data_IF_113088669528
#
_entry.id   IF_113088669528
#
_cell.length_a   1.000
_cell.length_b   1.000
_cell.length_c   1.000
_cell.angle_alpha   90.00
_cell.angle_beta   90.00
_cell.angle_gamma   90.00
#
_symmetry.space_group_name_H-M   'P 1'
#
loop_
_entity.id
_entity.type
_entity.pdbx_description
1 polymer ?
#
# COMPACT_ATOMS: atom_id res chain seq x y z
N UNK A 1 1.86 -15.24 -13.46
CA UNK A 1 1.66 -14.88 -12.07
C UNK A 1 0.49 -13.67 -12.63
N UNK A 2 -0.61 -14.03 -11.29
CA UNK A 2 -1.30 -12.33 -11.84
C UNK A 2 -0.82 -11.27 -12.67
N UNK A 3 -1.72 -10.93 -13.58
CA UNK A 3 -0.71 -9.65 -13.94
C UNK A 3 -1.67 -8.53 -13.77
N UNK A 4 -1.15 -7.55 -13.23
CA UNK A 4 -1.54 -6.09 -12.61
C UNK A 4 -2.74 -5.67 -14.22
N UNK A 5 -3.63 -5.56 -13.65
CA UNK A 5 -4.52 -4.81 -14.20
C UNK A 5 -4.97 -3.53 -14.32
N UNK A 6 -5.22 -2.70 -15.38
CA UNK A 6 -4.51 -1.10 -15.67
C UNK A 6 -5.28 -0.46 -14.82
N UNK A 7 -7.02 -0.79 -14.07
CA UNK A 7 -7.25 -0.12 -12.73
C UNK A 7 -6.72 -0.52 -11.86
N UNK A 8 -6.01 -1.78 -11.59
CA UNK A 8 -5.67 -2.11 -10.26
C UNK A 8 -4.25 -1.10 -10.21
N UNK A 9 -3.38 -0.70 -11.47
CA UNK A 9 -2.50 0.16 -11.40
C UNK A 9 -2.10 1.80 -10.53
N UNK A 10 -3.57 1.95 -10.83
CA UNK A 10 -4.17 3.16 -10.81
C UNK A 10 -4.12 3.17 -9.14
N UNK A 11 -4.82 2.30 -8.24
CA UNK A 11 -4.97 2.07 -7.04
C UNK A 11 -3.50 1.73 -6.61
N UNK A 12 -2.44 1.02 -6.78
CA UNK A 12 -1.84 0.74 -6.28
C UNK A 12 -0.55 2.18 -6.57
N UNK A 13 -0.76 2.86 -7.29
CA UNK A 13 -0.28 4.15 -7.52
C UNK A 13 -0.87 4.68 -6.39
N UNK A 14 -1.87 5.08 -5.71
CA UNK A 14 -2.53 5.66 -5.13
C UNK A 14 -1.59 5.59 -3.42
N UNK A 15 -1.80 4.22 -3.44
CA UNK A 15 -0.95 3.69 -2.25
C UNK A 15 0.21 4.29 -2.02
N UNK A 16 0.92 3.73 -3.54
CA UNK A 16 2.88 4.19 -3.01
C UNK A 16 2.40 5.56 -3.32
N UNK A 17 1.81 6.57 -3.49
CA UNK A 17 1.79 8.06 -3.42
C UNK A 17 1.31 8.63 -1.70
N UNK A 18 0.35 7.77 -1.25
CA UNK A 18 0.15 8.24 0.10
C UNK A 18 1.65 7.68 1.01
N UNK A 19 2.75 7.19 0.30
CA UNK A 19 3.86 6.54 1.56
C UNK A 19 5.22 7.38 0.95
N UNK A 20 4.81 7.57 -0.52
CA UNK A 20 6.15 8.63 -1.31
C UNK A 20 5.30 9.84 -1.95
N UNK A 21 4.49 10.94 -1.44
CA UNK A 21 4.17 11.80 -2.31
C UNK A 21 4.54 12.78 -2.91
N UNK A 22 6.40 12.74 -2.66
CA UNK A 22 7.18 13.53 -3.53
C UNK A 22 7.95 12.55 -4.58
N UNK A 23 8.01 11.42 -4.57
CA UNK A 23 8.26 10.53 -5.50
C UNK A 23 7.73 9.27 -6.26
N UNK A 24 6.49 9.52 -6.32
CA UNK A 24 5.33 8.63 -6.81
C UNK A 24 6.23 7.74 -8.44
N UNK A 25 5.97 6.64 -8.61
CA UNK A 25 6.21 5.67 -9.70
C UNK A 25 5.79 6.09 -10.45
N UNK A 26 6.09 6.31 -12.08
CA UNK A 26 5.37 6.65 -12.91
C UNK A 26 4.57 5.22 -13.36
N UNK A 27 5.45 4.59 -13.55
CA UNK A 27 5.10 2.90 -14.09
C UNK A 27 4.85 1.46 -12.80
N UNK A 28 3.82 1.20 -12.65
CA UNK A 28 3.51 0.47 -12.35
C UNK A 28 4.03 -1.17 -12.30
N UNK A 29 5.06 -1.60 -11.65
CA UNK A 29 5.31 -3.15 -12.50
C UNK A 29 4.90 -4.11 -11.06
N UNK A 30 5.03 -5.21 -11.41
CA UNK A 30 4.58 -6.13 -10.56
C UNK A 30 5.36 -6.45 -9.27
N UNK A 31 6.91 -5.85 -8.64
CA UNK A 31 7.49 -5.60 -7.93
C UNK A 31 6.98 -4.36 -6.91
N UNK A 32 6.53 -3.63 -7.60
CA UNK A 32 6.12 -2.29 -6.92
C UNK A 32 4.51 -2.39 -6.22
N UNK A 33 4.10 -3.13 -7.40
CA UNK A 33 2.59 -3.82 -6.98
C UNK A 33 2.49 -4.69 -5.86
N UNK A 34 3.96 -5.60 -5.81
CA UNK A 34 4.08 -6.26 -4.66
C UNK A 34 4.42 -5.77 -3.30
N UNK A 35 5.40 -4.43 -3.55
CA UNK A 35 6.14 -3.64 -2.35
C UNK A 35 4.79 -2.89 -1.56
N UNK A 36 3.94 -2.61 -2.53
CA UNK A 36 2.70 -1.26 -1.95
C UNK A 36 2.06 -2.63 -0.82
N UNK A 37 2.11 -3.51 -1.49
CA UNK A 37 1.05 -4.70 -0.83
C UNK A 37 1.89 -4.93 0.41
N UNK A 38 2.52 -5.06 0.63
CA UNK A 38 3.69 -5.30 1.72
C UNK A 38 3.69 -4.31 2.94
N UNK A 39 3.84 -3.11 2.03
CA UNK A 39 4.04 -1.56 2.85
C UNK A 39 2.54 -1.52 2.95
N UNK A 40 1.55 -1.56 2.77
CA UNK A 40 0.28 -1.46 2.97
C UNK A 40 -0.32 -2.49 4.10
N UNK A 41 0.13 -3.43 4.33
CA UNK A 41 -0.32 -4.47 5.24
C UNK A 41 0.99 -4.17 6.63
N UNK A 42 1.96 -3.90 6.96
CA UNK A 42 2.58 -3.21 7.91
C UNK A 42 2.00 -1.90 8.25
N UNK A 43 1.40 -1.15 7.30
CA UNK A 43 1.51 0.24 8.22
C UNK A 43 -0.33 -0.32 8.68
N UNK A 44 -1.25 -1.00 8.01
CA UNK A 44 -2.84 -1.48 8.39
C UNK A 44 -1.86 -2.21 10.03
N UNK A 45 -1.15 -2.93 9.94
CA UNK A 45 -0.70 -3.73 11.14
C UNK A 45 -0.35 -2.65 12.47
N UNK A 46 0.29 -2.16 12.00
CA UNK A 46 0.92 -0.75 12.94
C UNK A 46 -0.37 0.04 13.19
N UNK A 47 -0.66 0.62 12.23
CA UNK A 47 -2.54 1.12 12.72
C UNK A 47 -3.39 0.48 14.13
N UNK A 48 -3.26 -0.46 13.51
CA UNK A 48 -4.10 -1.73 14.54
C UNK A 48 -3.46 -1.49 15.89
N UNK A 49 -2.00 -1.88 15.51
CA UNK A 49 -1.26 -1.73 17.55
C UNK A 49 -2.22 -0.47 18.23
N UNK A 50 -2.55 0.80 17.13
CA UNK A 50 -3.14 2.15 17.76
C UNK A 50 -4.40 2.18 17.79
N UNK A 51 -4.76 1.22 17.45
CA UNK A 51 -6.81 0.93 17.69
C UNK A 51 -7.49 1.52 16.52
N UNK A 52 -6.51 1.93 15.15
CA UNK A 52 -7.38 3.32 14.68
C UNK A 52 -7.79 2.63 13.04
N UNK A 53 -7.39 1.53 13.39
CA UNK A 53 -7.69 0.71 11.99
C UNK A 53 -8.91 -1.03 12.08
N UNK A 54 -9.77 -1.11 11.58
CA UNK A 54 -10.38 -2.72 11.37
C UNK A 54 -9.37 -3.61 11.21
N UNK A 55 -9.32 -4.60 11.59
CA UNK A 55 -8.75 -5.89 11.55
C UNK A 55 -8.81 -6.26 10.11
N UNK A 56 -6.96 -6.38 9.26
CA UNK A 56 -7.37 -6.74 8.16
C UNK A 56 -7.70 -8.28 8.05
N UNK A 57 -8.92 -8.80 6.71
CA UNK A 57 -9.05 -9.86 6.92
C UNK A 57 -7.86 -10.95 6.80
N UNK A 58 -7.27 -11.77 7.38
CA UNK A 58 -6.72 -12.84 7.65
C UNK A 58 -6.23 -13.13 6.05
N UNK A 59 -5.01 -12.93 5.94
CA UNK A 59 -4.53 -13.51 4.34
C UNK A 59 -2.92 -13.11 3.91
N UNK A 60 -2.28 -13.66 3.44
CA UNK A 60 -0.83 -13.51 2.87
C UNK A 60 -0.66 -11.95 2.33
N UNK A 61 -0.16 -10.80 2.56
CA UNK A 61 -0.03 -9.66 1.71
C UNK A 61 0.40 -10.40 -0.22
N UNK A 62 0.18 -9.76 -0.64
CA UNK A 62 -0.10 -10.08 -2.53
C UNK A 62 -0.87 -9.11 -3.16
N UNK A 63 -0.68 -8.95 -4.23
CA UNK A 63 -1.20 -7.78 -5.14
C UNK A 63 -2.80 -7.73 -5.18
N UNK A 64 -3.46 -9.04 -4.97
CA UNK A 64 -4.64 -9.39 -5.07
C UNK A 64 -5.21 -8.95 -3.95
N UNK A 65 -4.79 -9.52 -3.16
CA UNK A 65 -5.32 -9.11 -1.18
C UNK A 65 -5.35 -7.38 -1.19
N UNK A 66 -3.90 -6.46 -1.82
CA UNK A 66 -3.91 -5.39 -1.78
C UNK A 66 -5.15 -4.59 -2.25
N UNK A 67 -5.61 -4.93 -3.47
CA UNK A 67 -6.29 -4.04 -4.19
C UNK A 67 -7.66 -4.34 -3.91
N UNK A 68 -8.15 -5.58 -2.91
CA UNK A 68 -9.06 -6.28 -2.01
C UNK A 68 -9.23 -5.23 -0.89
N UNK A 69 -8.06 -4.77 -0.14
CA UNK A 69 -7.83 -4.23 0.52
C UNK A 69 -8.24 -2.82 0.51
N UNK A 70 -7.62 -2.24 -0.60
CA UNK A 70 -7.53 -0.70 -0.85
C UNK A 70 -9.11 -0.73 -1.27
N UNK A 71 -10.15 -1.62 -1.95
CA UNK A 71 -11.74 -1.24 -1.58
C UNK A 71 -12.27 -1.55 -0.89
N UNK A 72 -12.10 -2.26 0.27
CA UNK A 72 -12.89 -2.62 1.43
C UNK A 72 -12.13 -1.45 2.55
N UNK A 73 -10.68 -0.91 2.31
CA UNK A 73 -10.80 0.48 2.97
C UNK A 73 -11.05 1.68 2.68
N UNK A 74 -11.06 2.38 1.65
CA UNK A 74 -11.74 3.41 0.22
C UNK A 74 -12.77 3.45 0.14
N UNK A 75 -13.48 2.71 -0.50
CA UNK A 75 -14.42 2.55 -1.62
C UNK A 75 -15.81 1.95 -0.46
N UNK A 76 -15.36 0.70 0.46
CA UNK A 76 -16.53 0.52 0.91
C UNK A 76 -16.95 0.86 2.26
N UNK A 77 -16.29 2.06 3.27
CA UNK A 77 -16.69 2.63 4.18
C UNK A 77 -16.24 2.69 5.56
N UNK A 78 -15.31 2.63 5.43
CA UNK A 78 -14.03 3.52 6.72
C UNK A 78 -13.81 5.02 6.20
N UNK A 79 -14.80 5.49 5.89
CA UNK A 79 -14.73 6.86 5.37
C UNK A 79 -14.00 7.76 5.91
N UNK A 80 -13.07 8.47 5.59
CA UNK A 80 -12.61 9.62 5.76
C UNK A 80 -11.62 10.20 6.86
N UNK A 81 -11.97 9.33 8.08
CA UNK A 81 -11.53 9.68 9.90
C UNK A 81 -10.57 8.06 9.80
N UNK A 82 -10.22 7.24 8.91
CA UNK A 82 -9.70 6.40 9.57
C UNK A 82 -8.27 6.13 8.68
N UNK A 83 -7.75 7.04 8.36
CA UNK A 83 -6.49 7.56 7.37
C UNK A 83 -4.82 6.28 8.12
N UNK A 84 -4.46 5.98 7.66
CA UNK A 84 -3.27 5.33 8.08
C UNK A 84 -2.29 6.91 8.66
N UNK A 85 -1.90 6.84 10.12
CA UNK A 85 -1.24 7.79 10.25
C UNK A 85 -0.24 8.73 9.98
N UNK A 86 0.16 9.89 9.78
CA UNK A 86 1.02 9.97 9.34
C UNK A 86 2.51 9.73 9.63
N UNK A 87 2.74 9.05 10.90
CA UNK A 87 3.93 8.14 11.99
C UNK A 87 3.90 7.04 11.81
N UNK A 88 2.61 6.73 11.10
CA UNK A 88 3.06 4.97 10.79
C UNK A 88 3.29 5.07 9.14
N UNK A 89 2.65 6.14 7.94
CA UNK A 89 3.34 6.69 6.71
C UNK A 89 4.57 6.57 7.04
N UNK A 90 4.78 7.13 7.57
CA UNK A 90 6.77 8.03 7.19
C UNK A 90 7.64 6.54 7.90
N UNK A 91 7.02 5.89 8.95
CA UNK A 91 8.01 4.93 9.28
C UNK A 91 8.51 3.81 8.13
N UNK A 92 6.88 3.23 7.85
CA UNK A 92 6.79 2.02 6.92
C UNK A 92 7.35 2.84 5.73
N UNK A 93 7.20 3.87 4.91
CA UNK A 93 8.20 4.60 3.83
C UNK A 93 9.10 4.72 4.22
N UNK A 94 10.13 5.02 5.83
CA UNK A 94 11.34 5.30 5.78
C UNK A 94 11.80 3.62 5.75
N UNK A 95 11.72 2.59 6.13
CA UNK A 95 11.84 0.80 6.58
C UNK A 95 11.56 0.12 4.72
N UNK A 96 10.98 1.00 3.89
CA UNK A 96 11.11 -0.16 2.11
C UNK A 96 11.48 1.12 1.22
N UNK A 97 11.91 2.36 2.24
CA UNK A 97 12.80 3.45 0.76
C UNK A 97 13.85 2.81 -0.25
N UNK A 98 14.37 1.94 0.45
CA UNK A 98 15.63 1.07 -0.37
C UNK A 98 15.16 0.44 -1.35
N UNK A 99 14.17 -0.86 -0.96
CA UNK A 99 13.02 -1.42 -1.79
C UNK A 99 12.48 -0.85 -3.50
N UNK A 100 12.09 0.13 -2.57
CA UNK A 100 11.15 1.59 -3.29
C UNK A 100 12.01 1.71 -4.47
N UNK A 101 12.75 2.51 -3.77
CA UNK A 101 13.79 3.15 -5.18
C UNK A 101 14.46 2.24 -6.25
N UNK A 102 15.14 0.77 -5.85
CA UNK A 102 15.47 -0.17 -6.93
C UNK A 102 14.56 -0.83 -7.41
N UNK A 103 13.14 -1.04 -7.01
CA UNK A 103 12.34 -1.81 -7.64
C UNK A 103 11.67 -0.15 -8.55
N UNK A 104 12.09 0.80 -8.60
CA UNK A 104 11.32 2.37 -9.62
C UNK A 104 12.45 2.29 -10.73
N UNK A 105 13.41 1.65 -10.54
CA UNK A 105 14.55 2.00 -11.38
C UNK A 105 14.36 0.72 -12.33
N UNK A 106 13.40 -0.42 -11.72
CA UNK A 106 13.21 -1.67 -12.31
C UNK A 106 14.06 -2.82 -11.99
N UNK A 107 15.24 -2.09 -11.14
CA UNK A 107 16.00 -3.51 -11.22
C UNK A 107 15.87 -4.36 -9.35
#
# INVERSE_FOLDING_TARGET
>A
MPQVSEKDKDSIREVLTLFYPQSPPDAINDRLALLAAKMFYEALKAARLMDILPRPPGGKPGIAWLVTQIFVIFFRGVGSKHQIPVVVRRTVGRNFRSEYEMNKLGI
#
